data_IF_655975478384
#
_entry.id   IF_655975478384
#
_cell.length_a   1.000
_cell.length_b   1.000
_cell.length_c   1.000
_cell.angle_alpha   90.00
_cell.angle_beta   90.00
_cell.angle_gamma   90.00
#
_symmetry.space_group_name_H-M   'P 1'
#
loop_
_entity.id
_entity.type
_entity.pdbx_description
1 polymer ?
#
# COMPACT_ATOMS: atom_id res chain seq x y z
N UNK A 1 -10.74 19.71 8.89
CA UNK A 1 -10.06 20.79 8.28
C UNK A 1 -8.78 20.23 8.10
N UNK A 2 -8.63 19.27 7.38
CA UNK A 2 -7.66 18.34 7.65
C UNK A 2 -6.67 18.00 5.89
N UNK A 3 -7.42 18.69 5.03
CA UNK A 3 -6.67 18.27 3.78
C UNK A 3 -5.39 18.61 3.51
N UNK A 4 -4.24 19.26 4.33
CA UNK A 4 -3.01 20.28 3.87
C UNK A 4 -2.00 19.26 4.51
N UNK A 5 -2.93 18.50 5.93
CA UNK A 5 -1.53 17.73 6.57
C UNK A 5 -1.05 16.10 5.67
N UNK A 6 -2.47 15.49 4.96
CA UNK A 6 -2.39 14.94 4.39
C UNK A 6 -1.98 15.06 2.82
N UNK A 7 -2.11 16.07 2.05
CA UNK A 7 -1.22 16.21 1.45
C UNK A 7 -0.04 16.13 1.39
N UNK A 8 0.37 16.94 1.99
CA UNK A 8 1.62 16.95 2.24
C UNK A 8 3.15 15.59 2.98
N UNK A 9 2.12 14.87 3.25
CA UNK A 9 2.20 13.39 3.80
C UNK A 9 2.36 12.46 2.68
N UNK A 10 1.26 12.52 1.95
CA UNK A 10 1.32 11.55 0.59
C UNK A 10 1.95 12.21 -0.39
N UNK A 11 2.55 13.64 -0.79
CA UNK A 11 3.85 13.65 -1.49
C UNK A 11 5.56 13.54 -1.15
N UNK A 12 5.41 12.81 0.05
CA UNK A 12 6.58 12.32 0.31
C UNK A 12 6.94 11.10 -0.60
N UNK A 13 7.67 10.90 -1.04
CA UNK A 13 8.39 10.10 -1.85
C UNK A 13 8.52 8.73 -1.51
N UNK A 14 8.54 8.15 -0.47
CA UNK A 14 8.12 6.80 0.19
C UNK A 14 6.82 6.65 0.55
N UNK A 15 6.16 7.35 0.82
CA UNK A 15 4.59 7.50 0.51
C UNK A 15 4.03 7.08 -0.59
N UNK A 16 4.24 8.24 -1.55
CA UNK A 16 4.09 8.24 -2.92
C UNK A 16 3.95 6.89 -3.62
N UNK A 17 5.04 6.13 -3.46
CA UNK A 17 5.90 5.13 -4.05
C UNK A 17 4.90 3.96 -3.39
N UNK A 18 4.27 3.55 -2.10
CA UNK A 18 3.76 3.00 -1.97
C UNK A 18 2.10 2.87 -2.25
N UNK A 19 1.73 4.16 -1.89
CA UNK A 19 0.28 4.47 -2.15
C UNK A 19 0.09 4.35 -3.93
N UNK A 20 0.80 5.28 -4.48
CA UNK A 20 0.69 4.89 -6.27
C UNK A 20 1.05 3.62 -6.58
N UNK A 21 1.74 3.05 -6.54
CA UNK A 21 2.57 1.75 -6.49
C UNK A 21 1.02 0.91 -6.88
N UNK A 22 0.69 0.76 -5.08
CA UNK A 22 -0.51 0.14 -5.28
C UNK A 22 -1.39 0.42 -5.77
N UNK A 23 -2.22 2.06 -6.04
CA UNK A 23 -3.01 1.79 -6.93
C UNK A 23 -3.20 2.05 -8.66
N UNK A 24 -1.94 1.93 -9.29
CA UNK A 24 -1.78 1.86 -10.44
C UNK A 24 -1.55 0.28 -10.70
N UNK A 25 -0.74 -0.22 -9.84
CA UNK A 25 -0.80 -1.78 -10.16
C UNK A 25 -2.19 -2.78 -9.67
N UNK A 26 -2.60 -2.29 -8.82
CA UNK A 26 -4.36 -2.95 -8.68
C UNK A 26 -5.04 -2.45 -10.15
N UNK A 27 -5.22 -1.40 -10.16
CA UNK A 27 -5.74 -0.85 -11.35
C UNK A 27 -5.32 -1.63 -12.84
N UNK A 28 -4.33 -2.42 -12.96
CA UNK A 28 -3.61 -2.76 -14.23
C UNK A 28 -4.66 -4.46 -14.02
N UNK A 29 -4.77 -4.98 -12.79
CA UNK A 29 -5.50 -6.09 -12.43
C UNK A 29 -6.99 -5.84 -12.96
N UNK A 30 -7.47 -4.56 -12.42
CA UNK A 30 -8.89 -4.45 -12.60
C UNK A 30 -9.54 -3.96 -14.33
N UNK A 31 -8.85 -3.59 -14.57
CA UNK A 31 -8.62 -3.27 -16.22
C UNK A 31 -8.03 -3.75 -17.11
N UNK A 32 -7.22 -4.92 -16.73
CA UNK A 32 -6.26 -5.60 -18.06
C UNK A 32 -5.49 -4.92 -18.80
N UNK A 33 -5.37 -3.61 -18.38
CA UNK A 33 -4.47 -3.22 -19.11
C UNK A 33 -3.18 -3.00 -18.42
N UNK A 34 -2.41 -2.83 -19.91
CA UNK A 34 -0.61 -2.20 -19.79
C UNK A 34 -0.33 -1.44 -18.73
N UNK A 35 -1.42 0.12 -19.22
CA UNK A 35 -0.73 1.42 -18.89
C UNK A 35 -0.73 1.42 -17.79
N UNK A 36 -1.79 1.59 -16.77
CA UNK A 36 -1.66 1.27 -15.14
C UNK A 36 0.02 0.66 -14.66
N UNK A 37 0.52 -0.46 -14.95
CA UNK A 37 1.62 -0.70 -15.09
C UNK A 37 2.88 -0.10 -15.68
N UNK A 38 2.41 0.65 -16.77
CA UNK A 38 3.56 1.22 -17.37
C UNK A 38 3.79 2.75 -16.42
N UNK A 39 2.78 3.43 -16.15
CA UNK A 39 2.72 4.10 -14.85
C UNK A 39 3.27 3.97 -13.60
N UNK A 40 3.06 2.80 -12.99
CA UNK A 40 3.88 2.60 -11.95
C UNK A 40 5.07 2.35 -12.31
N UNK A 41 5.57 1.65 -13.56
CA UNK A 41 7.25 1.66 -14.01
C UNK A 41 7.62 3.58 -13.86
N UNK A 42 7.10 4.21 -14.53
CA UNK A 42 7.83 5.39 -14.65
C UNK A 42 7.95 6.42 -13.31
N UNK A 43 6.63 5.77 -12.41
CA UNK A 43 7.06 6.81 -10.98
C UNK A 43 8.45 5.94 -10.53
N UNK A 44 8.50 4.47 -10.73
CA UNK A 44 9.87 4.01 -10.10
C UNK A 44 10.76 4.50 -10.34
N UNK A 45 10.95 4.53 -11.73
CA UNK A 45 11.79 5.04 -12.34
C UNK A 45 12.79 6.39 -12.03
N UNK A 46 11.21 7.08 -12.15
CA UNK A 46 11.86 9.00 -12.23
C UNK A 46 12.44 8.87 -10.67
N UNK A 47 12.07 8.10 -10.13
CA UNK A 47 12.44 8.23 -8.31
C UNK A 47 13.82 7.52 -7.80
N UNK A 48 13.97 6.29 -8.67
CA UNK A 48 14.79 5.22 -7.82
C UNK A 48 16.15 5.21 -9.37
N UNK A 49 15.66 5.12 -10.43
CA UNK A 49 16.06 5.23 -11.41
C UNK A 49 16.26 3.77 -11.70
N UNK A 50 16.44 3.32 -12.98
CA UNK A 50 16.09 2.34 -13.61
C UNK A 50 16.16 0.71 -13.31
N UNK A 51 17.88 0.52 -12.51
CA UNK A 51 18.13 -0.74 -11.96
C UNK A 51 17.16 -1.10 -10.36
N UNK A 52 17.07 0.03 -9.48
CA UNK A 52 16.63 0.10 -8.31
C UNK A 52 14.92 -0.10 -8.81
N UNK A 53 14.77 0.86 -9.92
CA UNK A 53 13.15 0.36 -9.95
C UNK A 53 12.04 -0.63 -10.30
N UNK A 54 13.21 -1.41 -10.92
CA UNK A 54 13.51 -2.72 -11.12
C UNK A 54 12.93 -4.00 -10.24
N UNK A 55 13.88 -3.67 -9.01
CA UNK A 55 13.46 -4.55 -7.68
C UNK A 55 12.32 -4.15 -6.78
N UNK A 56 12.31 -2.93 -6.97
CA UNK A 56 10.89 -2.20 -6.00
C UNK A 56 9.54 -2.50 -7.02
N UNK A 57 9.70 -2.50 -8.17
CA UNK A 57 8.53 -2.60 -8.79
C UNK A 57 8.32 -4.50 -8.87
N UNK A 58 8.92 -4.91 -8.93
CA UNK A 58 9.25 -6.56 -8.86
C UNK A 58 8.14 -6.93 -7.21
N UNK A 59 9.01 -6.35 -6.45
CA UNK A 59 8.58 -6.69 -5.27
C UNK A 59 7.06 -6.17 -4.71
N UNK A 60 6.34 -4.64 -5.25
CA UNK A 60 5.31 -4.75 -5.16
C UNK A 60 4.38 -5.54 -5.99
N UNK A 61 4.69 -5.96 -7.48
CA UNK A 61 4.39 -6.94 -8.24
C UNK A 61 3.89 -7.81 -7.28
N UNK A 62 4.68 -8.51 -6.53
CA UNK A 62 4.75 -9.61 -5.56
C UNK A 62 3.79 -9.34 -4.70
N UNK A 63 3.70 -8.45 -3.82
CA UNK A 63 2.77 -7.96 -2.77
C UNK A 63 1.41 -7.74 -3.31
N UNK A 64 1.04 -6.98 -4.14
CA UNK A 64 -0.04 -6.98 -5.14
C UNK A 64 -0.90 -8.39 -5.51
N UNK A 65 -0.24 -8.75 -6.45
CA UNK A 65 -0.57 -10.31 -7.12
C UNK A 65 -0.81 -11.41 -5.72
N UNK A 66 0.15 -11.49 -4.76
CA UNK A 66 -0.52 -11.89 -3.31
C UNK A 66 -1.68 -11.26 -2.85
N UNK A 67 -1.98 -10.21 -2.65
CA UNK A 67 -3.36 -10.15 -2.11
C UNK A 67 -4.35 -10.51 -2.75
N UNK A 68 -3.94 -10.11 -4.60
CA UNK A 68 -5.21 -10.49 -5.05
C UNK A 68 -5.98 -11.62 -5.21
N UNK A 69 -4.92 -12.99 -4.91
CA UNK A 69 -5.44 -14.41 -4.90
C UNK A 69 -6.61 -14.66 -4.12
N UNK A 70 -7.43 -13.95 -2.79
CA UNK A 70 -8.19 -14.20 -2.42
C UNK A 70 -9.50 -13.31 -2.95
N UNK A 71 -10.41 -13.58 -3.75
CA UNK A 71 -11.66 -13.53 -3.97
C UNK A 71 -12.55 -12.28 -3.33
N UNK A 72 -12.28 -12.97 -1.85
CA UNK A 72 -12.88 -12.16 -0.56
C UNK A 72 -12.05 -11.11 0.06
N UNK A 73 -10.93 -10.81 -0.23
CA UNK A 73 -10.00 -9.76 0.43
C UNK A 73 -10.12 -8.77 -0.11
N UNK A 74 -10.43 -7.80 0.34
CA UNK A 74 -10.20 -6.27 -0.53
C UNK A 74 -9.09 -5.57 -1.08
N UNK A 75 -9.44 -5.80 -2.64
CA UNK A 75 -8.48 -4.82 -3.26
C UNK A 75 -9.03 -3.55 -4.04
N UNK A 76 -9.23 -2.71 -2.48
CA UNK A 76 -9.82 -1.44 -2.81
C UNK A 76 -8.91 -0.72 -3.37
N UNK A 77 -8.88 0.40 -4.12
CA UNK A 77 -8.25 1.71 -3.96
C UNK A 77 -9.51 2.52 -5.01
N UNK A 78 -9.07 3.98 -4.64
CA UNK A 78 -9.27 5.46 -5.63
C UNK A 78 -8.57 5.07 -6.71
N UNK A 79 -8.60 6.00 -7.39
CA UNK A 79 -7.86 6.42 -8.81
C UNK A 79 -6.71 6.74 -8.14
N UNK A 80 -5.67 6.67 -9.37
CA UNK A 80 -4.46 7.24 -9.37
C UNK A 80 -4.76 8.63 -9.26
N UNK A 81 -3.72 9.23 -8.78
CA UNK A 81 -3.54 10.94 -8.21
C UNK A 81 -4.57 11.45 -7.37
N UNK A 82 -5.78 10.47 -6.64
CA UNK A 82 -6.80 11.21 -6.22
C UNK A 82 -5.90 11.45 -4.54
N UNK A 83 -6.79 12.63 -3.85
CA UNK A 83 -6.38 13.00 -2.71
C UNK A 83 -6.79 12.43 -1.49
N UNK A 84 -7.62 11.72 -1.86
CA UNK A 84 -8.11 10.35 -0.63
C UNK A 84 -7.85 9.60 -0.37
N UNK A 85 -7.92 9.25 0.72
CA UNK A 85 -7.79 7.41 1.10
C UNK A 85 -8.59 6.43 1.41
N UNK A 86 -8.53 5.52 0.54
CA UNK A 86 -9.70 4.08 1.44
C UNK A 86 -9.07 3.78 2.27
N UNK A 87 -10.03 2.50 3.56
CA UNK A 87 -9.52 1.52 4.43
C UNK A 87 -8.51 0.73 3.70
N UNK A 88 -8.76 0.40 2.40
CA UNK A 88 -7.11 -0.99 1.94
C UNK A 88 -6.04 -0.03 2.13
N UNK A 89 -6.29 1.35 1.33
CA UNK A 89 -4.93 2.15 1.05
C UNK A 89 -4.30 2.52 2.35
N UNK A 90 -4.99 2.91 3.09
CA UNK A 90 -4.74 3.32 4.46
C UNK A 90 -4.00 2.00 5.39
N UNK A 91 -4.55 0.98 5.36
CA UNK A 91 -3.85 -0.52 6.06
C UNK A 91 -3.13 -0.89 4.93
N UNK A 92 -2.69 -0.94 3.70
CA UNK A 92 -1.87 -1.02 2.74
C UNK A 92 -0.30 -0.39 3.17
N UNK A 93 -0.91 1.62 3.35
CA UNK A 93 0.12 2.05 4.15
C UNK A 93 1.12 2.02 5.85
N UNK A 94 0.09 1.34 6.38
CA UNK A 94 0.46 1.22 7.70
C UNK A 94 1.16 -0.24 7.87
N UNK A 95 0.55 -1.31 6.96
CA UNK A 95 1.53 -2.49 6.79
C UNK A 95 3.00 -2.39 6.30
N UNK A 96 2.92 -1.73 5.45
CA UNK A 96 4.50 -1.75 4.76
C UNK A 96 5.64 -0.19 5.73
N UNK A 97 5.09 0.93 6.69
CA UNK A 97 5.50 1.58 7.55
C UNK A 97 6.31 0.53 8.87
N UNK A 98 4.63 0.02 9.03
CA UNK A 98 4.73 -1.20 10.25
C UNK A 98 6.05 -1.99 10.16
N UNK A 99 5.87 -2.84 9.15
CA UNK A 99 7.14 -4.13 8.39
C UNK A 99 8.52 -2.83 8.71
N UNK A 100 8.37 -1.70 8.59
CA UNK A 100 9.31 -0.92 8.49
C UNK A 100 10.24 -0.49 9.36
N UNK A 101 9.24 -0.28 10.75
CA UNK A 101 9.55 -0.01 12.52
C UNK A 101 8.84 -0.32 13.21
N UNK A 102 7.49 -0.88 13.28
CA UNK A 102 7.05 -1.71 14.30
C UNK A 102 6.22 -2.65 13.88
N UNK A 103 6.26 -3.94 14.63
CA UNK A 103 5.41 -5.31 14.04
C UNK A 103 4.28 -5.38 14.20
N UNK A 104 4.00 -4.72 15.64
CA UNK A 104 2.69 -4.50 15.67
C UNK A 104 1.29 -4.04 15.22
N UNK A 105 1.75 -2.57 14.79
CA UNK A 105 0.89 -1.72 13.77
C UNK A 105 0.81 -3.12 12.11
N UNK A 106 2.20 -3.46 11.98
CA UNK A 106 2.29 -4.70 10.51
C UNK A 106 0.79 -5.50 10.88
N UNK A 107 0.98 -5.79 11.98
CA UNK A 107 -0.13 -7.22 12.28
C UNK A 107 -1.40 -6.75 12.46
N UNK A 108 -1.70 -5.43 12.88
CA UNK A 108 -2.45 -5.27 13.11
C UNK A 108 -3.38 -4.70 11.86
N UNK A 109 -2.34 -4.30 10.54
CA UNK A 109 -2.60 -3.80 8.66
C UNK A 109 -3.20 -5.42 8.51
N UNK A 110 -2.39 -6.12 8.54
CA UNK A 110 -2.13 -7.72 8.20
C UNK A 110 -3.84 -8.11 8.48
N UNK A 111 -4.02 -8.50 9.80
CA UNK A 111 -5.31 -8.64 10.13
C UNK A 111 -6.79 -7.90 9.69
N UNK A 112 -6.49 -6.73 9.04
CA UNK A 112 -7.66 -6.30 8.49
C UNK A 112 -7.41 -6.17 7.15
N UNK A 113 -6.46 -6.62 6.04
CA UNK A 113 -6.50 -6.32 4.71
C UNK A 113 -6.26 -7.78 4.42
N UNK A 114 -6.46 -8.76 4.71
CA UNK A 114 -5.88 -10.61 4.21
C UNK A 114 -7.06 -11.39 5.50
N UNK A 115 -7.20 -12.30 4.85
CA UNK A 115 -7.81 -13.37 5.57
C UNK A 115 -6.51 -14.49 6.60
N UNK A 116 -7.95 -14.97 7.44
CA UNK A 116 -6.09 -15.71 8.17
C UNK A 116 -5.56 -17.05 7.66
N UNK A 117 -6.28 -17.78 6.66
CA UNK A 117 -5.71 -18.59 5.31
C UNK A 117 -4.36 -17.74 4.44
N UNK A 118 -4.35 -16.70 4.82
CA UNK A 118 -3.20 -15.94 4.00
C UNK A 118 -2.17 -14.80 4.57
N UNK A 119 -2.58 -14.91 5.74
CA UNK A 119 -1.63 -13.67 6.48
C UNK A 119 -0.18 -13.93 6.03
N UNK A 120 0.40 -15.29 6.54
CA UNK A 120 1.48 -15.77 6.20
C UNK A 120 2.20 -15.40 4.81
N UNK A 121 1.56 -15.45 3.55
CA UNK A 121 2.19 -15.26 2.70
C UNK A 121 1.76 -13.87 1.99
N UNK A 122 1.07 -13.34 2.75
CA UNK A 122 0.82 -11.71 2.07
C UNK A 122 1.60 -10.96 2.92
N UNK A 123 1.95 -11.26 4.39
CA UNK A 123 3.25 -10.77 5.33
C UNK A 123 4.46 -11.09 4.83
N UNK A 124 4.73 -12.40 3.93
CA UNK A 124 6.11 -12.12 3.66
C UNK A 124 6.53 -11.59 2.52
N UNK A 125 5.54 -11.38 1.71
CA UNK A 125 5.50 -10.60 0.20
C UNK A 125 5.41 -8.87 0.42
N UNK A 126 4.49 -8.65 1.61
CA UNK A 126 4.92 -7.22 1.88
C UNK A 126 6.12 -7.25 2.80
N UNK A 127 6.47 -7.75 3.25
CA UNK A 127 7.88 -7.58 4.14
C UNK A 127 8.88 -7.51 2.59
N UNK A 128 9.02 -8.78 2.32
CA UNK A 128 9.92 -8.25 0.71
C UNK A 128 9.93 -6.84 0.29
N UNK A 129 8.59 -6.12 0.09
CA UNK A 129 8.34 -5.21 -0.44
C UNK A 129 8.80 -3.77 0.69
N UNK A 130 8.47 -4.34 1.51
CA UNK A 130 8.95 -3.02 2.75
C UNK A 130 10.30 -2.77 2.99
N UNK A 131 11.19 -4.13 3.06
CA UNK A 131 12.55 -4.25 2.97
C UNK A 131 13.46 -3.58 1.86
N UNK A 132 12.99 -4.11 0.64
CA UNK A 132 13.24 -3.69 -0.78
C UNK A 132 12.97 -2.28 -0.35
N UNK A 133 12.05 -1.38 -0.56
CA UNK A 133 12.44 -0.16 -0.18
C UNK A 133 12.97 0.87 1.11
N UNK A 134 13.28 -0.01 1.70
CA UNK A 134 13.78 0.55 2.84
C UNK A 134 15.35 0.20 2.75
N UNK A 135 16.03 -0.75 2.10
CA UNK A 135 17.25 -0.91 1.19
C UNK A 135 17.62 0.17 0.18
N UNK A 136 16.62 0.42 -0.89
CA UNK A 136 16.74 1.79 -1.52
C UNK A 136 16.81 3.28 -0.78
N UNK A 137 16.70 3.09 0.52
CA UNK A 137 16.35 4.35 1.40
C UNK A 137 15.48 5.13 1.52
N UNK A 138 14.41 4.03 0.52
CA UNK A 138 13.11 4.32 0.64
C UNK A 138 12.20 4.40 2.08
N UNK A 139 12.43 4.99 3.30
CA UNK A 139 11.32 4.61 4.50
C UNK A 139 10.21 5.80 4.78
N UNK A 140 9.09 5.00 4.98
CA UNK A 140 8.35 6.16 5.31
C UNK A 140 8.60 6.56 6.57
N UNK A 141 7.40 7.05 6.76
CA UNK A 141 7.15 8.03 8.30
C UNK A 141 6.27 6.44 9.04
N UNK A 142 6.67 6.31 10.26
CA UNK A 142 4.98 5.29 11.33
C UNK A 142 4.04 5.93 11.26
N UNK A 143 3.02 4.80 11.14
CA UNK A 143 1.47 5.76 10.99
C UNK A 143 1.28 5.26 12.72
N UNK A 144 0.86 6.25 13.70
CA UNK A 144 0.12 5.81 14.80
C UNK A 144 -0.81 4.76 14.53
N UNK A 145 -0.86 3.86 15.53
CA UNK A 145 -1.75 2.84 15.20
C UNK A 145 -2.93 3.21 16.01
N UNK A 146 -2.98 4.92 16.56
CA UNK A 146 -4.75 5.07 16.68
C UNK A 146 -5.05 5.23 15.74
N UNK A 147 -4.48 6.29 14.57
CA UNK A 147 -5.17 6.57 13.00
C UNK A 147 -5.57 5.41 12.61
N UNK A 148 -4.73 4.50 12.78
CA UNK A 148 -5.28 3.18 11.43
C UNK A 148 -7.08 2.55 12.91
N UNK A 149 -6.65 2.68 13.80
CA UNK A 149 -7.78 2.34 14.45
C UNK A 149 -9.58 2.89 14.14
N UNK A 150 -9.12 3.84 14.12
CA UNK A 150 -10.20 4.86 14.09
C UNK A 150 -10.46 5.22 12.20
N UNK A 151 -9.76 5.18 11.39
CA UNK A 151 -9.89 4.44 10.11
C UNK A 151 -10.71 3.23 9.97
N UNK A 152 -10.34 2.03 10.58
CA UNK A 152 -10.80 0.80 10.60
C UNK A 152 -12.59 0.75 11.33
N UNK A 153 -12.55 1.66 12.32
CA UNK A 153 -13.79 2.02 12.74
C UNK A 153 -14.82 2.60 11.64
N UNK A 154 -14.73 3.25 11.59
CA UNK A 154 -14.89 4.40 10.57
C UNK A 154 -15.82 3.93 9.44
N UNK A 155 -14.56 3.34 9.15
CA UNK A 155 -14.93 2.52 7.48
C UNK A 155 -15.87 1.20 7.96
N UNK A 156 -16.38 0.27 9.58
CA UNK A 156 -16.77 -0.81 9.40
C UNK A 156 -18.40 0.29 10.19
N UNK A 157 -18.45 1.48 10.36
CA UNK A 157 -19.58 2.35 10.76
C UNK A 157 -20.31 2.37 9.31
N UNK A 158 -20.34 2.34 8.49
CA UNK A 158 -21.00 2.26 7.05
C UNK A 158 -21.94 1.43 6.55
N UNK A 159 -22.42 0.39 7.05
CA UNK A 159 -23.42 -0.52 6.92
C UNK A 159 -24.31 -0.38 8.19
N UNK A 160 -24.86 0.54 8.34
CA UNK A 160 -26.33 0.77 9.33
C UNK A 160 -27.41 0.38 8.21
N UNK A 161 -28.18 -0.68 8.46
CA UNK A 161 -29.70 -0.76 7.65
C UNK A 161 -30.12 -0.08 8.34
#
# INVERSE_FOLDING_TARGET
MDVGANDVYLERQPERLVLEGYRRWSAGFETGSITPWEMAWDLYNEALGHQDAGLAVASLSQYVRTLKRCAACPLRCYPYDSHHLCVEECLTMGLIAGLQHDTDTAKFCLQHITCPQRCEEVEQAAADFAETLKNLGQVMLPVPSHVLTDIVKKGSGGIAH
#
